data_IF_463731792620
#
_entry.id   IF_463731792620
#
_cell.length_a   1.000
_cell.length_b   1.000
_cell.length_c   1.000
_cell.angle_alpha   90.00
_cell.angle_beta   90.00
_cell.angle_gamma   90.00
#
_symmetry.space_group_name_H-M   'P 1'
#
loop_
_entity.id
_entity.type
_entity.pdbx_description
1 polymer ?
#
# COMPACT_ATOMS: atom_id res chain seq x y z
N UNK A 1 -31.81 -8.68 -42.02
CA UNK A 1 -32.62 -8.76 -40.72
C UNK A 1 -31.40 -9.82 -39.81
N UNK A 2 -31.70 -8.38 -38.47
CA UNK A 2 -31.02 -8.74 -37.87
C UNK A 2 -31.79 -9.24 -36.20
N UNK A 3 -31.88 -10.46 -36.19
CA UNK A 3 -32.69 -11.13 -35.00
C UNK A 3 -31.61 -11.85 -33.67
N UNK A 4 -32.09 -12.03 -32.59
CA UNK A 4 -31.39 -11.89 -31.28
C UNK A 4 -31.41 -11.31 -30.00
N UNK A 5 -33.03 -11.07 -29.56
CA UNK A 5 -33.62 -10.75 -28.07
C UNK A 5 -33.09 -11.85 -27.63
N UNK A 6 -32.78 -12.44 -26.48
CA UNK A 6 -32.93 -12.83 -25.55
C UNK A 6 -32.67 -14.31 -25.11
N UNK A 7 -31.85 -14.60 -24.60
CA UNK A 7 -31.69 -15.77 -23.61
C UNK A 7 -30.67 -15.40 -22.83
N UNK A 8 -31.13 -16.06 -21.45
CA UNK A 8 -29.94 -15.41 -19.84
C UNK A 8 -29.80 -17.25 -19.73
N UNK A 9 -28.25 -17.44 -19.72
CA UNK A 9 -28.17 -18.35 -19.67
C UNK A 9 -27.46 -19.18 -17.92
N UNK A 10 -28.22 -18.14 -17.21
CA UNK A 10 -28.35 -18.68 -15.62
C UNK A 10 -30.00 -18.72 -15.30
N UNK A 11 -30.93 -19.28 -15.51
CA UNK A 11 -32.05 -19.24 -15.00
C UNK A 11 -32.08 -20.80 -14.95
N UNK A 12 -31.75 -21.22 -13.95
CA UNK A 12 -32.64 -23.00 -13.05
C UNK A 12 -31.98 -22.83 -11.98
N UNK A 13 -32.21 -23.40 -11.03
CA UNK A 13 -33.19 -23.37 -9.96
C UNK A 13 -32.77 -23.68 -8.41
N UNK A 14 -33.39 -22.84 -7.79
CA UNK A 14 -33.11 -23.52 -6.24
C UNK A 14 -33.91 -24.92 -6.12
N UNK A 15 -33.22 -25.70 -5.21
CA UNK A 15 -34.42 -26.39 -3.92
C UNK A 15 -33.24 -26.29 -2.84
N UNK A 16 -33.50 -26.28 -1.50
CA UNK A 16 -33.83 -26.41 -0.31
C UNK A 16 -32.64 -26.80 0.62
N UNK A 17 -32.33 -26.86 2.02
CA UNK A 17 -31.32 -27.36 2.88
C UNK A 17 -32.01 -28.30 3.60
N UNK A 18 -30.96 -29.22 4.48
CA UNK A 18 -30.33 -29.90 4.56
C UNK A 18 -31.00 -31.05 5.34
N UNK A 19 -29.87 -32.48 5.73
CA UNK A 19 -28.87 -32.50 6.79
C UNK A 19 -27.66 -33.28 6.81
N UNK A 20 -26.69 -33.83 7.76
CA UNK A 20 -25.89 -34.22 8.59
C UNK A 20 -24.64 -34.98 7.68
N UNK A 21 -23.80 -34.89 8.80
CA UNK A 21 -22.57 -35.56 8.70
C UNK A 21 -21.65 -36.51 7.85
N UNK A 22 -20.50 -36.75 7.88
CA UNK A 22 -19.60 -37.93 8.02
C UNK A 22 -17.70 -37.46 7.20
N UNK A 23 -16.84 -37.47 8.05
CA UNK A 23 -16.03 -37.55 8.46
C UNK A 23 -14.82 -37.89 7.03
N UNK A 24 -13.68 -37.76 7.40
CA UNK A 24 -11.82 -38.69 6.81
C UNK A 24 -11.58 -38.34 5.12
N UNK A 25 -10.27 -38.01 4.93
CA UNK A 25 -9.47 -38.15 5.60
C UNK A 25 -8.53 -37.63 4.34
N UNK A 26 -6.98 -37.07 4.79
CA UNK A 26 -5.32 -37.58 3.89
C UNK A 26 -5.36 -36.85 2.95
N UNK A 27 -4.87 -35.73 2.45
CA UNK A 27 -3.43 -35.92 2.01
C UNK A 27 -2.93 -34.32 1.59
N UNK A 28 -1.57 -34.43 2.28
CA UNK A 28 -0.87 -32.89 1.97
C UNK A 28 -0.05 -33.40 0.18
N UNK A 29 0.39 -31.99 -0.41
CA UNK A 29 1.04 -31.97 -1.74
C UNK A 29 2.22 -31.03 -1.22
N UNK A 30 3.35 -31.41 -1.02
CA UNK A 30 4.71 -29.78 -1.12
C UNK A 30 4.46 -29.82 -2.35
N UNK A 31 5.22 -28.79 -3.17
CA UNK A 31 5.92 -28.39 -4.52
C UNK A 31 7.61 -28.06 -3.98
N UNK A 32 8.35 -29.41 -4.80
CA UNK A 32 9.44 -29.28 -4.67
C UNK A 32 10.04 -28.46 -5.40
N UNK A 33 10.98 -27.54 -5.18
CA UNK A 33 11.70 -26.37 -5.42
C UNK A 33 12.87 -26.95 -5.88
N UNK A 34 12.75 -26.73 -7.40
CA UNK A 34 14.20 -27.16 -8.34
C UNK A 34 15.31 -26.45 -8.23
N UNK A 35 16.45 -26.16 -8.20
CA UNK A 35 17.58 -24.78 -7.91
C UNK A 35 18.59 -25.24 -9.25
N UNK A 36 18.12 -24.30 -10.30
CA UNK A 36 18.80 -24.16 -11.09
C UNK A 36 20.00 -23.04 -11.13
N UNK A 37 21.05 -23.56 -10.72
CA UNK A 37 22.51 -22.87 -11.46
C UNK A 37 22.70 -21.35 -11.30
N UNK A 38 23.82 -20.95 -10.83
CA UNK A 38 24.81 -19.71 -10.49
C UNK A 38 25.88 -20.16 -11.77
N UNK A 39 25.78 -19.27 -12.98
CA UNK A 39 26.67 -18.70 -13.27
C UNK A 39 26.90 -17.29 -14.29
N UNK A 40 26.97 -16.20 -14.41
CA UNK A 40 27.72 -15.78 -15.74
C UNK A 40 28.58 -14.34 -14.77
N UNK A 41 29.44 -13.86 -14.66
CA UNK A 41 30.67 -12.57 -14.53
C UNK A 41 30.17 -11.81 -15.96
N UNK A 42 29.71 -10.20 -16.14
CA UNK A 42 30.25 -9.46 -16.83
C UNK A 42 30.48 -7.98 -16.50
N UNK A 43 31.32 -7.51 -16.12
CA UNK A 43 32.30 -7.07 -16.35
C UNK A 43 31.63 -5.21 -16.29
N UNK A 44 31.68 -4.31 -15.52
CA UNK A 44 32.03 -2.57 -15.36
C UNK A 44 31.58 -1.89 -17.03
N UNK A 45 30.82 -1.14 -16.20
CA UNK A 45 30.93 0.05 -17.28
C UNK A 45 30.41 1.51 -16.31
N UNK A 46 30.95 1.56 -16.06
CA UNK A 46 30.73 3.17 -15.16
C UNK A 46 30.50 4.37 -16.28
N UNK A 47 29.05 5.15 -16.41
CA UNK A 47 28.37 6.31 -16.33
C UNK A 47 27.84 6.99 -15.22
N UNK A 48 28.55 7.64 -14.94
CA UNK A 48 27.98 9.10 -14.11
C UNK A 48 26.73 9.36 -14.64
N UNK A 49 25.54 8.96 -13.95
CA UNK A 49 24.35 9.42 -14.10
C UNK A 49 24.20 10.52 -13.22
N UNK A 50 24.39 11.53 -13.83
CA UNK A 50 24.12 12.98 -13.29
C UNK A 50 22.34 12.64 -12.63
N UNK A 51 23.09 12.77 -11.25
CA UNK A 51 21.96 13.32 -10.18
C UNK A 51 20.92 14.39 -10.35
N UNK A 52 19.80 14.31 -11.65
CA UNK A 52 18.94 14.95 -11.74
C UNK A 52 18.24 14.89 -10.69
N UNK A 53 17.89 15.74 -9.51
CA UNK A 53 17.12 15.43 -8.29
C UNK A 53 15.79 15.63 -8.87
N UNK A 54 15.37 13.64 -9.59
CA UNK A 54 14.24 13.63 -9.89
C UNK A 54 13.23 14.46 -8.75
N UNK A 55 12.16 14.93 -9.03
CA UNK A 55 11.09 15.50 -7.75
C UNK A 55 10.92 14.04 -7.43
N UNK A 56 10.60 14.02 -5.38
CA UNK A 56 10.59 12.95 -4.98
C UNK A 56 9.45 11.99 -5.93
N UNK A 57 8.68 12.25 -6.35
CA UNK A 57 7.31 11.75 -6.69
C UNK A 57 7.58 10.80 -7.83
N UNK A 58 8.91 11.17 -8.54
CA UNK A 58 8.91 9.85 -9.65
C UNK A 58 10.24 9.28 -9.37
N UNK A 59 10.90 9.33 -7.60
CA UNK A 59 12.00 8.21 -7.41
C UNK A 59 11.19 6.89 -7.18
N UNK A 60 9.48 6.18 -6.97
CA UNK A 60 9.24 5.01 -6.80
C UNK A 60 9.17 4.00 -7.43
N UNK A 61 10.37 3.46 -7.76
CA UNK A 61 10.46 2.33 -8.37
C UNK A 61 10.25 0.87 -7.52
N UNK A 62 9.24 0.00 -8.18
CA UNK A 62 9.04 -1.64 -7.36
C UNK A 62 9.99 -2.46 -7.37
N UNK A 63 10.18 -3.93 -6.87
CA UNK A 63 8.84 -4.00 -5.78
C UNK A 63 9.95 -5.30 -4.67
N UNK A 64 9.61 -5.09 -3.64
CA UNK A 64 9.46 -5.74 -2.19
C UNK A 64 10.90 -6.44 -2.14
N UNK A 65 12.61 -6.47 -2.61
CA UNK A 65 13.38 -6.63 -1.53
C UNK A 65 14.39 -5.95 -0.57
N UNK A 66 14.64 -4.57 -1.39
CA UNK A 66 15.60 -3.58 -0.69
C UNK A 66 14.61 -2.58 -0.10
N UNK A 67 13.81 -2.31 0.96
CA UNK A 67 13.36 -1.53 1.85
C UNK A 67 12.95 -1.18 3.20
N UNK A 68 14.63 -1.27 3.57
CA UNK A 68 14.60 -0.45 5.23
C UNK A 68 14.14 0.54 5.43
N UNK A 69 13.22 1.55 4.53
CA UNK A 69 12.18 2.51 4.84
C UNK A 69 10.91 2.46 4.53
N UNK A 70 10.35 1.24 4.67
CA UNK A 70 9.18 1.21 4.90
C UNK A 70 8.75 1.32 6.16
N UNK A 71 7.16 2.52 6.12
CA UNK A 71 7.00 2.36 7.60
C UNK A 71 5.65 2.09 7.00
N UNK A 72 4.90 1.20 8.00
CA UNK A 72 3.72 0.73 8.33
C UNK A 72 3.09 0.58 9.72
N UNK A 73 2.53 1.65 9.76
CA UNK A 73 1.34 2.33 11.09
C UNK A 73 0.18 2.15 10.88
N UNK A 74 -0.49 1.94 11.61
CA UNK A 74 -2.44 1.89 11.91
C UNK A 74 -2.41 3.15 12.92
N UNK A 75 -3.60 3.57 12.25
CA UNK A 75 -3.73 4.82 13.40
C UNK A 75 -5.29 4.68 13.66
N UNK A 76 -5.91 5.54 14.47
CA UNK A 76 -7.32 5.89 15.05
C UNK A 76 -7.89 6.59 14.04
N UNK A 77 -9.44 5.63 14.44
CA UNK A 77 -10.07 7.19 13.54
C UNK A 77 -9.90 7.58 12.83
N UNK A 78 -10.10 9.10 13.90
CA UNK A 78 -9.67 10.35 14.10
C UNK A 78 -8.53 10.94 13.11
N UNK A 79 -7.65 9.77 13.58
CA UNK A 79 -6.56 10.23 12.87
C UNK A 79 -6.50 10.01 11.08
N UNK A 80 -7.55 8.94 10.31
CA UNK A 80 -7.83 8.50 9.20
C UNK A 80 -8.50 9.60 8.85
N UNK A 81 -9.78 10.35 9.48
CA UNK A 81 -10.44 11.52 9.14
C UNK A 81 -9.58 12.95 9.21
N UNK A 82 -8.49 12.91 10.15
CA UNK A 82 -7.96 14.23 10.21
C UNK A 82 -6.67 14.44 8.57
N UNK A 83 -6.33 13.26 8.57
CA UNK A 83 -5.42 12.64 7.27
C UNK A 83 -6.09 13.17 5.74
N UNK A 84 -7.65 12.96 5.75
CA UNK A 84 -8.37 13.48 4.20
C UNK A 84 -8.18 15.06 4.67
N UNK A 85 -8.29 15.24 5.84
CA UNK A 85 -8.90 16.84 5.97
C UNK A 85 -7.42 17.57 5.41
N UNK A 86 -6.38 16.59 6.19
CA UNK A 86 -4.62 17.18 5.85
C UNK A 86 -4.72 17.37 3.71
N UNK A 87 -5.08 16.23 3.21
CA UNK A 87 -4.73 16.40 1.84
C UNK A 87 -5.65 17.38 0.76
N UNK A 88 -6.86 17.66 1.37
CA UNK A 88 -7.09 18.70 0.72
C UNK A 88 -7.06 19.75 1.56
N UNK A 89 -6.47 20.27 2.59
CA UNK A 89 -5.70 21.57 2.75
C UNK A 89 -4.45 21.78 1.92
N UNK A 90 -3.93 20.81 1.89
CA UNK A 90 -2.43 20.45 1.20
C UNK A 90 -2.92 20.86 -0.30
N UNK A 91 -4.19 20.03 -0.75
CA UNK A 91 -4.01 20.16 -2.06
C UNK A 91 -4.04 21.47 -2.57
N UNK A 92 -5.36 22.26 -1.69
CA UNK A 92 -6.04 23.68 -1.85
C UNK A 92 -4.65 24.46 -1.90
N UNK A 93 -3.58 24.36 -0.93
CA UNK A 93 -2.13 25.07 -0.84
C UNK A 93 -1.21 24.96 -2.15
N UNK A 94 -1.54 24.08 -2.93
CA UNK A 94 -0.74 23.53 -4.12
C UNK A 94 -1.15 24.25 -5.39
N UNK A 95 -2.58 24.34 -5.15
CA UNK A 95 -3.61 24.83 -6.56
C UNK A 95 -3.63 23.14 -7.21
N UNK A 96 -3.74 21.86 -6.56
CA UNK A 96 -3.76 21.35 -7.52
C UNK A 96 -5.49 20.17 -6.68
N UNK A 97 -5.66 19.31 -7.45
CA UNK A 97 -7.07 18.52 -7.05
C UNK A 97 -6.28 17.69 -5.74
N UNK A 98 -7.47 17.29 -4.94
CA UNK A 98 -6.42 16.41 -3.83
C UNK A 98 -5.89 15.02 -4.41
N UNK A 99 -7.18 14.87 -5.55
CA UNK A 99 -6.61 12.95 -6.41
C UNK A 99 -5.24 12.47 -6.80
N UNK A 100 -4.86 14.39 -7.09
CA UNK A 100 -3.75 14.74 -7.72
C UNK A 100 -2.06 14.75 -6.66
N UNK A 101 -2.65 14.11 -5.30
CA UNK A 101 -1.63 14.66 -4.46
C UNK A 101 -1.65 12.32 -3.59
N UNK A 102 -0.24 12.30 -3.46
CA UNK A 102 0.02 10.56 -3.08
C UNK A 102 -0.18 10.84 -1.83
N UNK A 103 -1.13 10.39 -0.98
CA UNK A 103 -0.89 10.10 0.38
C UNK A 103 0.09 9.90 1.20
N UNK A 104 0.97 8.60 0.20
CA UNK A 104 2.28 8.62 0.93
C UNK A 104 3.54 9.85 0.89
N UNK A 105 3.78 10.32 -0.52
CA UNK A 105 4.14 11.55 -0.03
C UNK A 105 3.61 12.49 0.57
N UNK A 106 2.04 12.71 1.01
CA UNK A 106 1.73 13.85 1.94
C UNK A 106 2.08 13.48 3.35
N UNK A 107 2.23 12.25 3.86
CA UNK A 107 2.69 11.65 5.16
C UNK A 107 3.70 11.70 5.33
N UNK A 108 4.86 11.56 4.37
CA UNK A 108 6.27 11.46 4.14
C UNK A 108 6.59 13.01 4.76
N UNK A 109 6.13 14.17 3.99
CA UNK A 109 6.23 15.23 4.28
C UNK A 109 5.53 15.69 5.36
N UNK A 110 4.59 15.34 5.96
CA UNK A 110 3.84 15.54 7.50
C UNK A 110 5.41 15.13 8.18
N UNK A 111 5.87 14.05 8.16
CA UNK A 111 6.86 13.29 9.14
C UNK A 111 7.87 14.63 8.78
N UNK A 112 8.49 14.76 8.39
CA UNK A 112 9.66 15.95 7.74
C UNK A 112 9.27 16.87 8.57
N UNK A 113 7.86 17.59 8.32
CA UNK A 113 8.04 18.71 9.25
C UNK A 113 7.68 18.28 10.66
N UNK A 114 7.28 17.18 11.05
CA UNK A 114 7.38 16.87 12.41
C UNK A 114 8.68 16.76 12.95
N UNK A 115 9.59 16.35 12.30
CA UNK A 115 11.25 16.43 12.66
C UNK A 115 11.55 17.66 12.67
N UNK A 116 11.50 18.37 11.83
CA UNK A 116 12.02 19.81 12.06
C UNK A 116 11.14 20.79 13.60
N UNK A 117 9.71 20.22 13.98
CA UNK A 117 8.99 20.50 15.00
C UNK A 117 8.74 19.32 15.68
N UNK A 118 9.62 19.36 16.56
CA UNK A 118 9.67 17.73 17.77
C UNK A 118 8.94 18.56 18.73
N UNK A 119 9.17 19.65 18.95
CA UNK A 119 7.77 19.93 20.33
C UNK A 119 6.78 19.72 20.04
N UNK A 120 6.18 20.10 19.00
CA UNK A 120 4.74 20.23 18.71
C UNK A 120 4.58 18.45 18.42
N UNK A 121 5.22 17.37 18.23
CA UNK A 121 4.94 16.22 18.59
C UNK A 121 4.90 15.29 20.23
N UNK A 122 5.64 15.79 20.77
CA UNK A 122 5.65 16.41 22.25
C UNK A 122 4.61 16.30 22.86
N UNK A 123 3.66 17.33 22.31
CA UNK A 123 2.76 18.30 22.70
C UNK A 123 1.10 16.97 22.48
N UNK A 124 1.75 16.20 21.30
CA UNK A 124 0.09 15.29 20.76
C UNK A 124 0.90 14.27 21.69
N UNK A 125 2.07 13.82 21.94
CA UNK A 125 2.33 12.57 22.53
C UNK A 125 2.06 12.40 24.30
N UNK A 126 2.26 13.75 24.65
CA UNK A 126 1.80 14.34 25.95
C UNK A 126 0.03 14.43 26.42
N UNK A 127 -0.53 14.63 24.96
CA UNK A 127 -2.34 14.58 25.08
C UNK A 127 -2.50 12.99 25.28
N UNK A 128 -2.05 12.67 24.65
CA UNK A 128 -1.84 10.92 24.67
C UNK A 128 -1.76 10.30 25.85
N UNK A 129 -1.08 10.70 26.86
CA UNK A 129 -1.22 10.78 28.19
C UNK A 129 0.42 10.28 28.36
N UNK A 130 1.27 10.17 27.22
CA UNK A 130 2.47 9.69 27.73
C UNK A 130 3.95 10.08 28.96
N UNK A 131 3.29 11.37 29.49
CA UNK A 131 4.17 11.81 30.68
C UNK A 131 3.91 10.79 31.76
N UNK A 132 2.65 9.60 31.64
CA UNK A 132 2.53 8.46 32.88
C UNK A 132 2.77 7.49 32.37
N UNK A 133 3.81 7.29 31.32
CA UNK A 133 4.02 5.89 31.05
C UNK A 133 5.31 5.45 31.18
#
# INVERSE_FOLDING_TARGET
MKSGTGDNPFADEEPEEPPDDQEVDESADEPSFDIGETDSDSSSTSTTSDEYSLPYYQRRGSVKEDRDDVLQFFVREDTAQGEDELERAVANELDIRPKELYKLDLREAALLVAMEHPEEVADKLREWGYEHV
#
